data_IF_052294449855
#
_entry.id   IF_052294449855
#
_cell.length_a   1.000
_cell.length_b   1.000
_cell.length_c   1.000
_cell.angle_alpha   90.00
_cell.angle_beta   90.00
_cell.angle_gamma   90.00
#
_symmetry.space_group_name_H-M   'P 1'
#
loop_
_entity.id
_entity.type
_entity.pdbx_description
1 polymer ?
#
# COMPACT_ATOMS: atom_id res chain seq x y z
N UNK A 1 41.36 50.74 -12.50
CA UNK A 1 42.56 50.41 -13.30
C UNK A 1 41.85 49.22 -13.06
N UNK A 2 41.25 48.24 -14.22
CA UNK A 2 41.72 47.99 -15.84
C UNK A 2 42.53 47.03 -15.62
N UNK A 3 42.07 46.13 -16.38
CA UNK A 3 42.68 45.07 -17.95
C UNK A 3 43.12 43.57 -17.71
N UNK A 4 42.42 42.85 -18.11
CA UNK A 4 42.85 41.54 -19.06
C UNK A 4 43.99 40.22 -18.93
N UNK A 5 43.00 39.17 -19.35
CA UNK A 5 43.51 38.21 -20.47
C UNK A 5 44.95 37.53 -19.78
N UNK A 6 44.60 36.00 -20.23
CA UNK A 6 43.92 34.63 -21.12
C UNK A 6 45.63 34.41 -21.50
N UNK A 7 45.41 33.28 -21.34
CA UNK A 7 46.37 32.21 -22.96
C UNK A 7 45.89 30.63 -22.22
N UNK A 8 46.08 30.05 -23.29
CA UNK A 8 45.24 29.12 -23.88
C UNK A 8 46.30 28.01 -24.39
N UNK A 9 46.30 27.00 -23.59
CA UNK A 9 47.26 25.64 -24.57
C UNK A 9 46.27 24.64 -24.25
N UNK A 10 45.80 24.07 -25.77
CA UNK A 10 45.72 22.49 -25.86
C UNK A 10 46.51 21.42 -25.75
N UNK A 11 46.43 20.62 -25.39
CA UNK A 11 47.19 19.75 -25.67
C UNK A 11 46.73 17.93 -26.07
N UNK A 12 46.26 17.87 -27.29
CA UNK A 12 46.12 16.84 -27.77
C UNK A 12 46.87 15.59 -27.27
N UNK A 13 46.21 14.61 -26.91
CA UNK A 13 47.64 13.10 -26.52
C UNK A 13 46.04 11.97 -26.19
N UNK A 14 46.84 11.34 -27.24
CA UNK A 14 45.83 9.80 -27.26
C UNK A 14 46.15 8.73 -25.59
N UNK A 15 45.25 7.96 -25.19
CA UNK A 15 45.83 7.23 -23.98
C UNK A 15 46.26 6.04 -24.88
N UNK A 16 47.52 5.67 -24.80
CA UNK A 16 47.87 4.65 -25.27
C UNK A 16 47.64 3.49 -24.94
N UNK A 17 47.63 2.16 -25.90
CA UNK A 17 47.30 0.96 -25.76
C UNK A 17 47.16 0.31 -24.18
N UNK A 18 45.92 -0.15 -23.53
CA UNK A 18 45.90 -1.21 -22.39
C UNK A 18 46.32 -2.39 -22.91
N UNK A 19 47.25 -2.79 -22.10
CA UNK A 19 48.12 -4.14 -22.48
C UNK A 19 47.28 -4.82 -21.71
N UNK A 20 46.94 -6.70 -22.51
CA UNK A 20 46.29 -6.94 -21.86
C UNK A 20 46.63 -8.39 -20.85
N UNK A 21 47.22 -7.97 -19.73
CA UNK A 21 47.39 -8.49 -18.88
C UNK A 21 46.21 -9.79 -18.12
N UNK A 22 46.70 -10.85 -18.69
CA UNK A 22 45.79 -12.47 -18.15
C UNK A 22 45.48 -12.55 -16.55
N UNK A 23 44.31 -12.07 -16.11
CA UNK A 23 44.56 -12.23 -14.42
C UNK A 23 44.33 -14.37 -14.68
N UNK A 24 44.88 -14.58 -14.34
CA UNK A 24 44.73 -15.91 -13.88
C UNK A 24 44.40 -16.74 -12.23
N UNK A 25 43.46 -16.07 -12.20
CA UNK A 25 42.87 -16.07 -10.32
C UNK A 25 41.96 -17.37 -10.91
N UNK A 26 41.71 -18.30 -10.32
CA UNK A 26 40.57 -19.63 -10.31
C UNK A 26 39.13 -19.21 -10.62
N UNK A 27 38.81 -17.55 -9.78
CA UNK A 27 37.75 -17.52 -9.66
C UNK A 27 37.19 -16.67 -11.26
N UNK A 28 38.16 -16.28 -12.22
CA UNK A 28 37.58 -16.08 -13.41
C UNK A 28 37.38 -17.02 -14.36
N UNK A 29 37.44 -18.35 -14.26
CA UNK A 29 37.29 -19.43 -15.07
C UNK A 29 36.17 -20.04 -15.17
N UNK A 30 35.24 -19.17 -14.19
CA UNK A 30 33.75 -20.01 -14.23
C UNK A 30 32.68 -18.92 -14.57
N UNK A 31 33.11 -17.80 -15.13
CA UNK A 31 32.15 -16.93 -15.22
C UNK A 31 31.26 -16.94 -16.59
N UNK A 32 30.48 -17.58 -16.60
CA UNK A 32 29.55 -17.37 -17.72
C UNK A 32 28.83 -15.79 -18.01
N UNK A 33 29.42 -14.86 -19.48
CA UNK A 33 28.73 -14.00 -19.49
C UNK A 33 27.08 -13.80 -19.50
N UNK A 34 26.10 -13.36 -19.15
CA UNK A 34 24.88 -13.22 -18.68
C UNK A 34 24.15 -12.82 -20.19
N UNK A 35 23.67 -13.53 -20.84
CA UNK A 35 22.94 -13.10 -22.19
C UNK A 35 22.36 -11.86 -22.26
N UNK A 36 23.30 -11.03 -22.71
CA UNK A 36 22.61 -9.54 -23.13
C UNK A 36 21.13 -9.61 -24.10
N UNK A 37 20.13 -9.63 -23.39
CA UNK A 37 18.99 -8.96 -23.53
C UNK A 37 19.04 -7.86 -24.78
N UNK A 38 18.61 -8.16 -25.81
CA UNK A 38 18.48 -7.00 -26.78
C UNK A 38 17.53 -6.33 -26.59
N UNK A 39 16.99 -5.26 -26.03
CA UNK A 39 15.59 -4.85 -26.47
C UNK A 39 15.31 -4.63 -27.40
N UNK A 40 14.01 -5.27 -27.98
CA UNK A 40 13.14 -4.98 -29.15
C UNK A 40 12.82 -3.00 -29.24
N UNK A 41 13.60 -2.51 -30.51
CA UNK A 41 12.80 -1.53 -30.51
C UNK A 41 11.64 -1.91 -31.46
N UNK A 42 10.65 -1.15 -30.49
CA UNK A 42 9.03 -0.85 -31.55
C UNK A 42 9.39 0.45 -32.34
N UNK A 43 8.79 -0.15 -33.69
CA UNK A 43 8.54 0.98 -34.47
C UNK A 43 8.01 2.44 -34.33
N UNK A 44 8.12 3.08 -34.41
CA UNK A 44 7.14 4.20 -34.59
C UNK A 44 5.39 4.69 -34.69
N UNK A 45 4.61 4.43 -34.11
CA UNK A 45 3.43 4.01 -34.64
C UNK A 45 2.39 5.27 -35.74
N UNK A 46 2.38 4.48 -37.09
CA UNK A 46 1.86 5.69 -37.74
C UNK A 46 1.05 6.98 -37.45
N UNK A 47 0.93 7.76 -38.07
CA UNK A 47 0.54 9.19 -37.49
C UNK A 47 -0.97 8.93 -38.80
N UNK A 48 -2.18 8.90 -38.49
CA UNK A 48 -3.34 8.75 -38.78
C UNK A 48 -4.28 10.11 -38.39
N UNK A 49 -3.82 10.83 -39.46
CA UNK A 49 -5.02 12.13 -39.10
C UNK A 49 -6.26 11.88 -39.70
N UNK A 50 -7.20 11.60 -38.64
CA UNK A 50 -8.79 11.92 -38.88
C UNK A 50 -9.41 12.72 -38.07
N UNK A 51 -10.10 13.84 -38.56
CA UNK A 51 -10.88 14.93 -38.28
C UNK A 51 -12.13 14.33 -37.25
N UNK A 52 -12.96 14.43 -35.91
CA UNK A 52 -13.81 14.49 -35.40
C UNK A 52 -14.33 15.86 -34.45
N UNK A 53 -15.62 15.72 -34.36
CA UNK A 53 -16.02 17.29 -33.77
C UNK A 53 -16.09 18.11 -32.59
N UNK A 54 -16.16 19.05 -32.27
CA UNK A 54 -16.05 19.55 -30.82
C UNK A 54 -16.88 19.04 -29.79
N UNK A 55 -16.67 18.76 -28.72
CA UNK A 55 -17.16 18.58 -27.42
C UNK A 55 -18.27 19.32 -27.47
N UNK A 56 -19.58 19.90 -27.01
CA UNK A 56 -20.12 20.99 -26.44
C UNK A 56 -20.38 21.38 -25.02
N UNK A 57 -19.85 22.11 -24.77
CA UNK A 57 -19.68 22.72 -23.24
C UNK A 57 -21.12 22.20 -22.13
N UNK A 58 -20.92 21.12 -21.41
CA UNK A 58 -21.98 21.50 -20.40
C UNK A 58 -22.08 22.17 -19.03
N UNK A 59 -22.48 22.82 -18.99
CA UNK A 59 -22.68 23.87 -17.96
C UNK A 59 -23.05 23.28 -16.67
N UNK A 60 -22.20 22.81 -15.40
CA UNK A 60 -22.29 22.38 -14.33
C UNK A 60 -23.22 23.59 -13.10
N UNK A 61 -24.36 23.28 -12.04
CA UNK A 61 -24.80 24.35 -11.95
C UNK A 61 -24.97 23.83 -10.39
N UNK A 62 -24.81 24.57 -9.64
CA UNK A 62 -24.52 23.73 -8.18
C UNK A 62 -25.89 24.56 -7.18
N UNK A 63 -26.78 23.37 -7.34
CA UNK A 63 -28.02 23.73 -6.41
C UNK A 63 -28.49 22.90 -5.63
N UNK A 64 -27.49 22.23 -4.62
CA UNK A 64 -27.72 21.69 -3.71
C UNK A 64 -26.79 22.34 -2.05
N UNK A 65 -27.50 22.53 -1.21
CA UNK A 65 -27.01 23.31 0.26
C UNK A 65 -26.91 21.94 1.29
N UNK A 66 -25.39 21.94 1.31
CA UNK A 66 -25.28 20.63 2.51
C UNK A 66 -25.21 21.28 3.84
N UNK A 67 -25.34 20.57 4.79
CA UNK A 67 -25.70 21.02 6.29
C UNK A 67 -24.82 20.72 6.89
N UNK A 68 -23.92 21.59 7.48
CA UNK A 68 -22.60 21.54 8.05
C UNK A 68 -23.21 21.37 9.78
N UNK A 69 -22.78 20.25 10.23
CA UNK A 69 -23.61 20.01 11.69
C UNK A 69 -22.25 20.46 12.42
N UNK A 70 -22.19 21.49 13.33
CA UNK A 70 -21.19 21.85 13.94
C UNK A 70 -21.22 21.53 15.11
N UNK A 71 -19.82 20.42 15.58
CA UNK A 71 -19.84 19.62 16.64
C UNK A 71 -19.63 21.05 17.68
N UNK A 72 -20.38 20.76 19.08
CA UNK A 72 -20.58 21.25 20.49
C UNK A 72 -19.69 20.78 20.92
N UNK A 73 -18.82 21.83 21.87
CA UNK A 73 -18.10 21.48 22.98
C UNK A 73 -16.77 21.30 22.68
N UNK A 74 -15.52 22.40 22.83
CA UNK A 74 -14.28 21.44 22.58
C UNK A 74 -13.69 21.48 24.08
N UNK A 75 -13.13 20.13 23.63
CA UNK A 75 -11.87 19.91 24.70
C UNK A 75 -10.71 20.03 24.19
N UNK A 76 -9.67 20.81 24.75
CA UNK A 76 -7.99 20.55 24.92
C UNK A 76 -7.53 19.21 25.26
N UNK A 77 -7.17 17.98 23.55
CA UNK A 77 -6.53 17.17 23.66
C UNK A 77 -6.27 17.19 21.97
N UNK A 78 -5.18 16.61 21.03
CA UNK A 78 -5.05 16.66 20.06
C UNK A 78 -5.93 16.97 18.76
N UNK A 79 -5.87 18.32 18.36
CA UNK A 79 -6.48 18.65 16.91
C UNK A 79 -7.17 17.28 16.24
N UNK A 80 -9.09 16.98 16.54
CA UNK A 80 -9.06 16.29 16.21
C UNK A 80 -9.53 16.66 14.36
N UNK A 81 -8.80 15.21 13.37
CA UNK A 81 -9.14 15.69 12.19
C UNK A 81 -10.63 14.56 12.58
N UNK A 82 -11.51 15.44 11.55
CA UNK A 82 -12.91 14.81 11.28
C UNK A 82 -13.05 14.47 10.11
N UNK A 83 -13.81 13.51 9.91
CA UNK A 83 -13.70 12.75 8.62
C UNK A 83 -14.71 13.66 7.80
N UNK A 84 -14.84 13.59 6.56
CA UNK A 84 -15.18 14.45 5.38
C UNK A 84 -16.57 13.52 4.72
N UNK A 85 -17.87 14.07 5.05
CA UNK A 85 -19.03 13.42 4.63
C UNK A 85 -19.12 13.70 3.14
N UNK A 86 -19.13 13.13 2.21
CA UNK A 86 -19.75 13.21 0.83
C UNK A 86 -20.13 11.81 0.00
N UNK A 87 -21.46 11.95 -0.13
CA UNK A 87 -22.20 10.38 -0.44
C UNK A 87 -21.75 9.30 0.45
N UNK A 88 -21.30 9.86 2.01
CA UNK A 88 -20.58 8.78 2.90
C UNK A 88 -19.47 9.37 3.43
N UNK A 89 -18.74 8.71 4.66
CA UNK A 89 -17.72 8.81 4.73
C UNK A 89 -16.62 8.57 3.96
N UNK A 90 -15.61 9.59 3.49
CA UNK A 90 -14.52 9.31 2.85
C UNK A 90 -12.98 8.54 3.38
N UNK A 91 -13.35 7.38 3.65
CA UNK A 91 -12.61 6.42 4.31
C UNK A 91 -13.14 5.05 3.61
N UNK A 92 -11.86 4.59 3.02
CA UNK A 92 -11.47 3.23 2.21
C UNK A 92 -10.07 2.54 2.74
N UNK A 93 -10.12 1.08 2.84
CA UNK A 93 -9.49 0.08 3.53
C UNK A 93 -9.41 -0.93 2.22
N UNK A 94 -8.31 -0.68 1.57
CA UNK A 94 -7.90 -1.57 0.73
C UNK A 94 -6.83 -2.71 0.81
N UNK A 95 -7.27 -3.69 -0.08
CA UNK A 95 -5.98 -5.13 0.44
C UNK A 95 -5.72 -5.63 -1.24
N UNK A 96 -4.76 -5.89 -1.40
CA UNK A 96 -3.86 -6.92 -2.27
C UNK A 96 -3.29 -8.00 -1.81
N UNK A 97 -3.71 -9.38 -2.27
CA UNK A 97 -3.49 -10.36 -1.43
C UNK A 97 -3.25 -11.22 -3.10
N UNK A 98 -1.71 -11.80 -2.87
CA UNK A 98 -1.45 -12.77 -4.09
C UNK A 98 -0.84 -13.70 -3.40
N UNK A 99 -1.66 -14.90 -2.55
CA UNK A 99 -1.14 -15.82 -1.86
C UNK A 99 0.30 -16.69 -2.41
N UNK A 100 0.24 -16.91 -3.81
CA UNK A 100 1.22 -17.68 -4.85
C UNK A 100 2.87 -16.87 -4.39
N UNK A 101 2.46 -15.77 -4.01
CA UNK A 101 4.02 -14.66 -4.36
C UNK A 101 4.07 -14.25 -2.50
N UNK A 102 3.47 -14.92 -1.47
CA UNK A 102 3.35 -14.63 -0.19
C UNK A 102 3.16 -13.02 -0.15
N UNK A 103 2.47 -12.48 -0.96
CA UNK A 103 2.30 -10.75 -1.10
C UNK A 103 1.10 -10.43 -0.38
N UNK A 104 0.70 -10.02 0.45
CA UNK A 104 -0.08 -9.02 1.52
C UNK A 104 -0.32 -7.76 2.32
N UNK A 105 -0.33 -6.74 0.87
CA UNK A 105 -0.31 -5.32 1.15
C UNK A 105 -2.03 -4.54 1.74
N UNK A 106 -2.11 -3.89 2.33
CA UNK A 106 -2.79 -2.94 2.92
C UNK A 106 -2.73 -1.64 1.97
N UNK A 107 -3.45 -0.76 1.73
CA UNK A 107 -3.49 0.54 1.10
C UNK A 107 -4.91 1.37 1.93
N UNK A 108 -4.45 1.93 3.43
CA UNK A 108 -5.70 3.19 3.99
C UNK A 108 -6.03 3.72 3.28
N UNK A 109 -6.85 5.10 2.65
CA UNK A 109 -6.78 6.36 2.50
C UNK A 109 -7.67 7.11 3.04
N UNK A 110 -8.17 7.80 4.03
CA UNK A 110 -9.17 9.15 4.20
C UNK A 110 -9.10 10.27 4.09
N UNK A 111 -9.74 10.74 3.40
CA UNK A 111 -10.26 12.34 3.76
C UNK A 111 -10.21 13.22 5.02
N UNK A 112 -9.80 13.91 5.28
CA UNK A 112 -10.36 14.55 6.59
C UNK A 112 -10.61 16.11 6.70
N UNK A 113 -10.84 16.43 7.55
CA UNK A 113 -10.48 18.04 7.85
C UNK A 113 -10.45 18.61 9.00
N UNK A 114 -9.35 19.86 9.20
CA UNK A 114 -9.56 20.55 10.81
C UNK A 114 -9.66 21.80 10.37
N UNK A 115 -9.10 23.15 11.60
CA UNK A 115 -8.77 24.19 11.28
C UNK A 115 -8.06 24.76 10.54
N UNK A 116 -7.10 23.84 10.27
CA UNK A 116 -5.73 24.12 9.27
C UNK A 116 -6.11 24.24 7.92
N UNK A 117 -7.68 23.37 7.29
CA UNK A 117 -7.76 22.98 5.98
C UNK A 117 -8.26 21.68 5.80
N UNK A 118 -8.60 20.69 4.72
CA UNK A 118 -8.64 19.70 4.36
C UNK A 118 -7.45 18.89 3.67
N UNK A 119 -7.31 17.78 4.21
CA UNK A 119 -6.26 17.05 3.87
C UNK A 119 -6.47 15.43 3.64
N UNK A 120 -6.22 14.63 2.88
CA UNK A 120 -6.35 13.19 2.58
C UNK A 120 -4.71 12.42 3.02
N UNK A 121 -4.89 11.71 4.26
CA UNK A 121 -4.16 10.81 4.95
C UNK A 121 -4.65 9.36 4.52
N UNK A 122 -3.27 8.99 4.31
CA UNK A 122 -3.15 7.51 3.18
C UNK A 122 -1.76 6.58 4.23
N UNK A 123 -1.80 5.14 4.46
CA UNK A 123 -0.85 4.19 5.32
C UNK A 123 -1.14 3.58 4.72
N UNK A 124 -0.28 2.77 3.90
CA UNK A 124 0.26 1.32 3.23
C UNK A 124 1.38 0.79 3.68
N UNK A 125 1.48 -0.45 3.25
CA UNK A 125 2.65 -1.72 3.31
C UNK A 125 2.51 -2.98 3.43
N UNK A 126 3.43 -3.87 4.01
CA UNK A 126 2.70 -4.84 3.92
C UNK A 126 1.66 -5.42 5.50
N UNK A 127 0.58 -6.60 5.36
CA UNK A 127 0.02 -6.59 6.68
C UNK A 127 0.81 -7.18 7.44
N UNK A 128 0.93 -6.75 8.63
CA UNK A 128 1.22 -7.00 9.78
C UNK A 128 2.31 -5.90 10.40
N UNK A 129 2.70 -5.21 9.48
CA UNK A 129 3.58 -3.55 9.47
C UNK A 129 3.18 -2.78 9.63
N UNK A 130 3.92 -1.76 10.44
CA UNK A 130 3.59 0.09 10.62
C UNK A 130 3.54 0.75 8.99
N UNK A 131 3.76 -0.08 7.83
CA UNK A 131 3.96 0.39 7.08
C UNK A 131 4.38 1.75 6.48
N UNK A 132 4.35 2.75 5.80
CA UNK A 132 4.35 3.60 5.12
C UNK A 132 3.21 4.80 5.68
N UNK A 133 3.18 6.40 6.07
CA UNK A 133 2.06 6.92 5.81
C UNK A 133 2.61 7.79 5.00
N UNK A 134 1.48 9.19 4.63
CA UNK A 134 1.83 10.16 4.18
C UNK A 134 0.26 11.06 4.42
N UNK A 135 0.39 12.00 4.66
CA UNK A 135 -0.48 13.24 4.66
C UNK A 135 -0.55 14.67 3.89
N UNK A 136 -1.39 14.45 2.72
CA UNK A 136 -1.34 15.41 1.43
C UNK A 136 -1.99 16.94 2.30
N UNK A 137 -1.66 17.76 2.07
CA UNK A 137 -2.13 18.97 2.52
C UNK A 137 -1.67 19.97 3.29
N UNK A 138 -2.28 21.02 3.38
CA UNK A 138 -3.33 21.77 3.37
C UNK A 138 -3.97 21.74 1.98
N UNK A 139 -5.11 21.24 1.71
CA UNK A 139 -6.05 22.00 0.66
C UNK A 139 -7.26 22.94 0.97
N UNK A 140 -7.28 24.03 0.48
CA UNK A 140 -8.05 25.18 -0.08
C UNK A 140 -9.39 24.68 0.68
N UNK A 141 -9.89 23.52 -0.41
CA UNK A 141 -11.52 23.18 -0.43
C UNK A 141 -11.67 21.86 -0.45
N UNK A 142 -13.23 21.81 -0.15
CA UNK A 142 -13.49 20.15 0.20
C UNK A 142 -13.65 19.64 -1.06
N UNK A 143 -13.45 20.06 -2.08
CA UNK A 143 -13.56 19.59 -3.68
C UNK A 143 -12.43 19.29 -4.17
N UNK A 144 -11.66 20.10 -3.49
CA UNK A 144 -9.17 19.69 -3.86
C UNK A 144 -9.63 18.36 -3.57
N UNK A 145 -10.00 17.94 -2.17
CA UNK A 145 -9.29 16.66 -1.41
C UNK A 145 -10.60 15.83 -1.78
N UNK A 146 -11.54 15.82 -2.23
CA UNK A 146 -12.74 15.13 -2.78
C UNK A 146 -11.92 14.72 -3.93
N UNK A 147 -11.53 15.43 -4.90
CA UNK A 147 -10.84 15.18 -6.21
C UNK A 147 -10.01 14.24 -5.92
N UNK A 148 -9.06 14.55 -4.74
CA UNK A 148 -7.62 14.08 -4.93
C UNK A 148 -7.64 12.68 -4.27
N UNK A 149 -8.74 12.23 -2.99
CA UNK A 149 -9.25 10.78 -3.05
C UNK A 149 -9.74 10.11 -4.16
N UNK A 150 -10.79 10.70 -5.15
CA UNK A 150 -11.09 9.98 -5.79
C UNK A 150 -10.35 9.50 -6.79
N UNK A 151 -9.05 10.43 -7.18
CA UNK A 151 -8.43 9.88 -8.34
C UNK A 151 -7.83 8.91 -7.48
N UNK A 152 -7.08 9.07 -6.39
CA UNK A 152 -5.98 7.88 -6.12
C UNK A 152 -7.13 6.63 -5.62
N UNK A 153 -8.03 6.65 -5.11
CA UNK A 153 -9.32 5.75 -5.24
C UNK A 153 -9.29 4.99 -6.61
N UNK A 154 -9.18 5.33 -7.94
CA UNK A 154 -9.04 5.04 -8.79
C UNK A 154 -8.06 4.60 -9.31
N UNK A 155 -6.92 5.22 -8.86
CA UNK A 155 -5.25 5.10 -9.38
C UNK A 155 -5.52 3.91 -8.93
N UNK A 156 -5.61 3.28 -7.83
CA UNK A 156 -5.22 1.76 -6.91
C UNK A 156 -6.18 1.07 -7.25
N UNK A 157 -7.41 0.92 -7.41
CA UNK A 157 -8.51 0.15 -7.65
C UNK A 157 -8.95 -0.20 -8.65
N UNK A 158 -9.05 1.15 -9.80
CA UNK A 158 -9.34 1.07 -10.88
C UNK A 158 -10.70 1.10 -11.04
N UNK A 159 -11.81 1.57 -10.17
CA UNK A 159 -13.08 1.98 -9.70
C UNK A 159 -13.20 3.37 -9.08
N UNK A 160 -14.53 3.71 -10.04
CA UNK A 160 -14.70 5.36 -9.43
C UNK A 160 -15.46 5.06 -7.87
N UNK A 161 -15.11 6.15 -7.35
CA UNK A 161 -15.76 5.83 -6.09
C UNK A 161 -17.13 6.14 -5.87
N UNK A 162 -17.98 6.64 -6.81
CA UNK A 162 -19.33 6.62 -6.51
C UNK A 162 -20.15 5.35 -6.88
N UNK A 163 -19.03 4.17 -7.66
CA UNK A 163 -19.47 3.13 -7.90
C UNK A 163 -19.62 2.41 -6.82
N UNK A 164 -18.61 2.59 -5.84
CA UNK A 164 -18.04 1.52 -4.59
C UNK A 164 -19.34 0.77 -3.92
N UNK A 165 -20.53 0.76 -4.40
CA UNK A 165 -21.55 -0.22 -4.11
C UNK A 165 -21.81 -1.00 -4.63
N UNK A 166 -21.45 -1.00 -5.79
CA UNK A 166 -20.92 -2.26 -7.24
C UNK A 166 -19.39 -2.55 -7.47
N UNK A 167 -19.09 -2.39 -6.62
CA UNK A 167 -16.86 -2.40 -6.35
C UNK A 167 -17.06 -3.72 -7.42
N UNK A 168 -15.92 -3.54 -8.45
CA UNK A 168 -15.37 -5.02 -9.06
C UNK A 168 -14.12 -4.91 -8.48
N UNK A 169 -13.66 -6.46 -7.96
CA UNK A 169 -11.72 -6.29 -8.28
C UNK A 169 -11.62 -6.58 -9.09
N UNK A 170 -10.30 -5.81 -9.23
CA UNK A 170 -9.79 -6.23 -10.94
C UNK A 170 -8.20 -6.56 -10.53
N UNK A 171 -8.20 -7.16 -11.80
CA UNK A 171 -6.59 -8.19 -11.39
C UNK A 171 -5.44 -7.21 -11.23
N UNK A 172 -4.55 -7.72 -10.55
CA UNK A 172 -3.76 -7.05 -9.73
C UNK A 172 -3.59 -5.49 -9.49
N UNK A 173 -4.58 -5.26 -9.29
CA UNK A 173 -5.38 -4.06 -8.27
C UNK A 173 -5.57 -4.44 -6.52
N UNK A 174 -5.64 -3.26 -5.99
CA UNK A 174 -6.27 -3.51 -4.95
C UNK A 174 -7.90 -3.58 -4.80
N UNK A 175 -8.70 -4.53 -3.89
CA UNK A 175 -9.74 -4.89 -3.40
C UNK A 175 -10.41 -3.92 -2.50
N UNK A 176 -11.81 -3.97 -2.23
CA UNK A 176 -12.46 -2.51 -1.43
C UNK A 176 -12.80 -3.84 -0.16
N UNK A 177 -12.42 -3.48 0.72
CA UNK A 177 -13.17 -3.85 1.89
C UNK A 177 -14.42 -3.33 2.51
N UNK A 178 -15.18 -4.32 3.03
CA UNK A 178 -16.18 -3.78 3.60
C UNK A 178 -15.71 -3.22 4.76
N UNK A 179 -16.23 -2.24 5.22
CA UNK A 179 -16.08 -1.82 6.93
C UNK A 179 -17.25 -1.67 7.43
N UNK A 180 -17.34 -3.06 8.51
CA UNK A 180 -18.41 -2.73 9.53
C UNK A 180 -17.97 -2.19 10.82
N UNK A 181 -17.88 -1.08 11.38
CA UNK A 181 -17.51 -0.42 12.67
C UNK A 181 -17.78 -1.57 13.69
N UNK A 182 -17.87 -2.53 13.78
CA UNK A 182 -17.97 -3.28 14.71
C UNK A 182 -16.72 -3.41 15.83
N UNK A 183 -16.60 -2.53 16.62
CA UNK A 183 -15.98 -2.76 17.74
C UNK A 183 -16.03 -3.78 18.64
N UNK A 184 -16.07 -4.82 18.03
CA UNK A 184 -16.01 -5.77 19.13
C UNK A 184 -14.76 -6.03 19.79
N UNK A 185 -15.02 -6.58 21.16
CA UNK A 185 -14.20 -6.41 21.87
C UNK A 185 -12.94 -7.65 21.73
N UNK A 186 -11.75 -7.11 21.92
CA UNK A 186 -10.05 -8.04 21.81
C UNK A 186 -10.17 -8.55 22.83
N UNK A 187 -10.37 -10.05 22.09
CA UNK A 187 -10.04 -11.56 22.75
C UNK A 187 -8.59 -11.78 22.85
N UNK A 188 -8.07 -12.05 23.92
CA UNK A 188 -6.78 -12.58 23.76
C UNK A 188 -6.69 -14.12 22.75
N UNK A 189 -5.66 -13.39 22.17
CA UNK A 189 -5.04 -15.00 20.74
C UNK A 189 -4.20 -15.16 20.87
N UNK A 190 -4.05 -17.00 21.14
CA UNK A 190 -3.11 -17.70 21.75
C UNK A 190 -2.63 -19.14 20.47
N UNK A 191 -1.44 -18.96 20.28
CA UNK A 191 -1.11 -20.22 19.27
C UNK A 191 -0.97 -21.32 20.22
N UNK A 192 -0.93 -22.98 19.46
CA UNK A 192 -0.26 -24.20 20.21
C UNK A 192 0.96 -24.31 19.73
N UNK A 193 1.60 -24.96 21.03
CA UNK A 193 2.90 -25.44 20.67
C UNK A 193 3.30 -26.31 21.20
N UNK A 194 3.67 -28.16 20.76
CA UNK A 194 3.72 -29.32 20.61
C UNK A 194 5.73 -29.50 20.02
N UNK A 195 6.00 -28.62 19.70
CA UNK A 195 7.14 -28.64 19.09
C UNK A 195 8.31 -28.84 19.99
N UNK A 196 8.54 -28.73 21.23
CA UNK A 196 9.11 -28.06 22.39
C UNK A 196 10.59 -27.35 22.11
N UNK A 197 10.13 -26.14 20.91
CA UNK A 197 11.11 -25.02 20.54
C UNK A 197 11.62 -24.28 22.00
N UNK A 198 12.36 -24.15 21.80
CA UNK A 198 12.99 -22.92 22.72
C UNK A 198 13.05 -23.01 24.03
N UNK A 199 12.41 -24.84 24.64
CA UNK A 199 12.44 -25.10 25.61
C UNK A 199 11.73 -24.67 26.44
N UNK A 200 10.38 -24.73 25.56
CA UNK A 200 8.66 -24.53 26.01
C UNK A 200 7.93 -25.51 25.76
N UNK A 201 6.91 -25.59 27.28
CA UNK A 201 6.16 -27.10 27.21
C UNK A 201 5.55 -27.00 26.18
N UNK A 202 4.77 -27.88 26.29
CA UNK A 202 3.25 -28.24 25.11
C UNK A 202 2.23 -27.56 25.82
N UNK A 203 2.18 -26.37 25.06
CA UNK A 203 0.47 -25.65 25.73
C UNK A 203 0.34 -24.30 24.57
N UNK A 204 -0.35 -23.61 25.18
CA UNK A 204 -1.47 -22.48 24.51
C UNK A 204 -0.04 -21.28 24.82
N UNK A 205 0.08 -20.72 23.87
CA UNK A 205 1.10 -19.34 24.41
C UNK A 205 0.55 -18.39 23.65
N UNK A 206 0.10 -17.43 24.42
CA UNK A 206 -0.36 -15.87 23.87
C UNK A 206 0.34 -15.27 23.01
N UNK A 207 -0.31 -14.71 22.01
CA UNK A 207 0.29 -13.49 20.89
C UNK A 207 0.76 -12.37 21.95
N UNK A 208 1.83 -11.64 21.00
CA UNK A 208 1.74 -10.52 21.51
C UNK A 208 1.23 -9.70 21.74
N UNK A 209 0.93 -8.26 22.22
CA UNK A 209 -0.05 -7.33 22.07
C UNK A 209 0.00 -6.71 21.25
N UNK A 210 1.07 -6.34 19.93
CA UNK A 210 0.82 -6.13 18.74
C UNK A 210 0.12 -7.59 17.50
N UNK A 211 0.82 -8.73 17.77
CA UNK A 211 0.09 -9.74 17.10
C UNK A 211 -1.45 -10.19 17.68
N UNK A 212 -1.97 -9.61 18.90
CA UNK A 212 -2.94 -10.05 19.28
C UNK A 212 -4.27 -8.76 18.39
N UNK A 213 -3.33 -7.73 18.67
CA UNK A 213 -4.35 -6.52 17.60
C UNK A 213 -4.69 -6.80 15.94
N UNK A 214 -3.33 -7.21 15.58
CA UNK A 214 -3.26 -7.96 13.99
C UNK A 214 -4.20 -8.60 14.05
N UNK A 215 -3.76 -9.92 14.50
CA UNK A 215 -4.97 -10.63 14.33
C UNK A 215 -6.65 -10.82 14.46
N UNK A 216 -6.55 -10.12 15.64
CA UNK A 216 -8.05 -9.48 15.93
C UNK A 216 -8.79 -8.69 14.67
N UNK A 217 -7.79 -8.03 14.32
CA UNK A 217 -8.59 -6.83 13.13
C UNK A 217 -8.17 -7.60 11.61
N UNK A 218 -7.88 -9.18 11.63
CA UNK A 218 -7.80 -9.51 10.53
C UNK A 218 -9.25 -10.70 10.55
N UNK A 219 -9.17 -10.96 11.97
CA UNK A 219 -10.55 -11.67 12.15
C UNK A 219 -11.87 -10.80 11.90
N UNK A 220 -11.96 -9.72 12.30
CA UNK A 220 -13.08 -9.12 12.03
C UNK A 220 -13.40 -8.66 10.66
N UNK A 221 -12.00 -8.52 9.98
CA UNK A 221 -12.22 -8.19 8.20
C UNK A 221 -12.39 -9.12 7.69
N UNK A 222 -12.32 -10.53 8.37
CA UNK A 222 -12.69 -11.41 7.85
C UNK A 222 -14.50 -12.06 7.76
N UNK A 223 -15.02 -11.63 8.71
CA UNK A 223 -16.10 -12.10 9.15
C UNK A 223 -17.12 -11.09 8.35
N UNK A 224 -16.82 -10.03 7.71
CA UNK A 224 -17.46 -9.62 6.70
C UNK A 224 -16.97 -9.42 5.07
N UNK A 225 -15.57 -9.85 5.02
CA UNK A 225 -14.86 -10.11 4.24
C UNK A 225 -14.57 -11.49 3.67
N UNK A 226 -15.24 -12.78 3.63
CA UNK A 226 -15.19 -14.30 3.61
C UNK A 226 -13.89 -14.49 2.46
N UNK A 227 -14.18 -13.83 1.70
CA UNK A 227 -13.15 -14.26 0.40
C UNK A 227 -11.53 -13.86 0.90
N UNK A 228 -11.34 -13.41 2.25
CA UNK A 228 -9.82 -13.18 2.44
C UNK A 228 -9.70 -13.92 4.07
N UNK A 229 -10.43 -15.02 3.91
CA UNK A 229 -10.13 -15.96 5.34
C UNK A 229 -8.50 -16.48 4.97
N UNK A 230 -7.73 -16.44 4.06
CA UNK A 230 -5.75 -16.51 3.98
C UNK A 230 -5.48 -15.50 3.86
N UNK A 231 -4.74 -15.15 5.07
CA UNK A 231 -3.98 -13.43 4.76
C UNK A 231 -2.41 -14.00 5.11
N UNK A 232 -1.88 -13.19 4.53
CA UNK A 232 -0.09 -13.44 5.24
C UNK A 232 0.54 -12.43 5.48
N UNK A 233 0.78 -12.42 7.04
CA UNK A 233 0.94 -11.86 8.07
C UNK A 233 2.67 -11.61 8.33
N UNK A 234 3.40 -10.49 8.18
CA UNK A 234 4.90 -10.12 8.72
C UNK A 234 4.87 -9.69 9.83
N UNK A 235 5.57 -10.35 10.67
CA UNK A 235 5.78 -10.53 12.03
C UNK A 235 7.20 -10.12 12.74
N UNK A 236 7.63 -9.42 12.59
CA UNK A 236 9.34 -9.32 12.85
C UNK A 236 9.78 -9.66 11.72
N UNK A 237 11.16 -10.83 11.77
CA UNK A 237 11.87 -11.45 10.55
C UNK A 237 10.63 -12.36 9.96
N UNK A 238 9.33 -12.73 10.61
CA UNK A 238 8.60 -13.96 10.15
C UNK A 238 7.81 -13.63 9.18
N UNK A 239 7.24 -14.55 8.62
CA UNK A 239 6.09 -14.31 7.41
C UNK A 239 5.02 -15.74 7.96
N UNK A 240 4.26 -15.29 8.67
CA UNK A 240 2.91 -16.17 8.93
C UNK A 240 1.52 -16.53 7.74
N UNK A 241 0.91 -17.07 7.42
CA UNK A 241 0.06 -17.49 6.14
C UNK A 241 -1.33 -18.25 7.94
N UNK A 242 -1.75 -16.75 7.67
CA UNK A 242 -2.87 -16.96 9.00
C UNK A 242 -4.19 -17.84 8.03
N UNK A 243 -5.00 -18.54 8.33
CA UNK A 243 -6.20 -18.88 7.91
C UNK A 243 -7.34 -19.27 8.89
N UNK A 244 -8.51 -18.42 8.87
CA UNK A 244 -9.16 -18.13 9.69
C UNK A 244 -10.36 -18.88 9.45
N UNK A 245 -10.77 -19.39 8.89
CA UNK A 245 -11.55 -20.42 8.44
C UNK A 245 -11.35 -22.04 8.99
N UNK A 246 -10.02 -22.47 8.98
CA UNK A 246 -9.11 -23.54 9.83
C UNK A 246 -8.70 -23.16 11.00
N UNK A 247 -8.19 -21.84 11.64
CA UNK A 247 -7.33 -21.09 12.56
C UNK A 247 -6.23 -21.84 12.99
N UNK A 248 -5.71 -21.35 11.89
CA UNK A 248 -4.42 -22.11 11.77
C UNK A 248 -3.14 -20.64 11.51
N UNK A 249 -2.16 -21.11 12.15
CA UNK A 249 -0.95 -19.90 11.44
C UNK A 249 0.26 -21.00 10.86
N UNK A 250 0.64 -21.02 9.44
CA UNK A 250 1.49 -21.24 8.94
C UNK A 250 2.98 -20.40 8.68
N UNK A 251 4.16 -20.92 9.38
CA UNK A 251 5.15 -19.99 9.07
C UNK A 251 5.68 -19.99 7.73
N UNK A 252 5.74 -18.96 6.68
CA UNK A 252 6.02 -19.12 5.25
C UNK A 252 7.29 -19.95 4.70
N UNK A 253 8.42 -19.81 5.85
CA UNK A 253 9.90 -20.09 5.47
C UNK A 253 9.77 -21.54 5.98
N UNK A 254 9.49 -21.93 6.96
CA UNK A 254 9.32 -23.22 7.54
C UNK A 254 8.49 -24.22 7.23
N UNK A 255 7.36 -23.42 6.48
CA UNK A 255 5.60 -24.65 6.76
C UNK A 255 5.89 -25.25 8.08
N UNK A 256 5.99 -24.70 9.12
CA UNK A 256 5.55 -25.28 10.06
C UNK A 256 3.83 -24.66 10.79
N UNK A 257 3.38 -25.37 10.64
CA UNK A 257 1.70 -24.79 10.85
C UNK A 257 1.55 -25.54 12.51
N UNK A 258 0.83 -24.16 12.98
CA UNK A 258 0.44 -24.41 14.68
C UNK A 258 -1.02 -24.54 14.48
N UNK A 259 -2.00 -24.31 15.56
CA UNK A 259 -3.51 -24.42 15.68
C UNK A 259 -3.37 -23.13 16.55
N UNK A 260 -4.17 -21.79 16.31
CA UNK A 260 -4.48 -20.83 16.61
C UNK A 260 -6.06 -20.66 17.38
N UNK A 261 -6.51 -19.49 18.22
CA UNK A 261 -7.39 -19.63 18.92
C UNK A 261 -7.75 -18.25 19.68
N UNK A 262 -8.82 -17.72 19.29
CA UNK A 262 -9.12 -16.53 19.55
C UNK A 262 -9.81 -17.20 21.49
N UNK A 263 -9.64 -16.28 22.54
CA UNK A 263 -10.11 -16.75 23.76
C UNK A 263 -10.86 -15.78 24.24
#
# INVERSE_FOLDING_TARGET
>A
MAITRSSKVKKSGKPSSVNTGTCTCIWCKTWKPRKVYKTKKYPPKPKTTTKKPAPTSVKFNPKGSIVISKPTSWSTASKPLNCIEDDGTLDAKLVLVNLADNMDEFFNMQAVFSIDGFFVSTKWGHTGTNGQSKLEGPMMTLEEATTKFYTLFHEKTGNLWSNRKSFVKMDGKYDLLNSTSATQASGPWEYYMDDFVDGKATGWYPYTAEGTTQTELLYQTHLTNSAYNRRIVQSGYFKYCIDLDEMTQTNIKTNKRRQIRRV
#
